data_IF_061049217291
#
_entry.id   IF_061049217291
#
_cell.length_a   1.000
_cell.length_b   1.000
_cell.length_c   1.000
_cell.angle_alpha   90.00
_cell.angle_beta   90.00
_cell.angle_gamma   90.00
#
_symmetry.space_group_name_H-M   'P 1'
#
loop_
_entity.id
_entity.type
_entity.pdbx_description
1 polymer ?
#
# COMPACT_ATOMS: atom_id res chain seq x y z
N UNK A 1 11.14 15.58 14.90
CA UNK A 1 11.38 14.22 14.59
C UNK A 1 10.52 12.70 15.71
N UNK A 2 9.47 12.01 14.89
CA UNK A 2 8.74 11.38 15.34
C UNK A 2 9.57 10.30 15.44
N UNK A 3 9.41 9.13 16.80
CA UNK A 3 10.71 7.98 16.57
C UNK A 3 10.16 6.58 16.59
N UNK A 4 10.36 5.69 16.12
CA UNK A 4 9.63 4.06 15.87
C UNK A 4 10.69 3.29 15.53
N UNK A 5 10.22 1.69 15.84
CA UNK A 5 11.60 0.65 16.00
C UNK A 5 12.58 0.88 14.96
N UNK A 6 12.44 1.28 13.62
CA UNK A 6 12.72 1.35 12.54
C UNK A 6 13.74 2.62 12.68
N UNK A 7 13.73 3.79 13.55
CA UNK A 7 14.62 4.69 13.96
C UNK A 7 15.69 4.25 14.39
N UNK A 8 15.87 3.39 15.52
CA UNK A 8 16.67 3.17 15.73
C UNK A 8 17.87 2.34 15.04
N UNK A 9 17.26 1.66 13.74
CA UNK A 9 18.30 0.67 12.61
C UNK A 9 19.04 1.92 12.01
N UNK A 10 18.33 3.14 11.65
CA UNK A 10 18.80 4.13 10.71
C UNK A 10 19.85 5.15 11.60
N UNK A 11 19.93 5.03 13.19
CA UNK A 11 20.61 5.37 13.62
C UNK A 11 21.45 4.62 13.61
N UNK A 12 21.48 3.46 13.66
CA UNK A 12 23.15 2.25 13.74
C UNK A 12 23.50 2.48 12.28
N UNK A 13 22.88 2.61 11.30
CA UNK A 13 23.11 2.90 10.22
C UNK A 13 23.92 4.03 10.15
N UNK A 14 23.46 5.14 10.45
CA UNK A 14 24.09 6.61 10.68
C UNK A 14 25.11 6.48 11.54
N UNK A 15 25.50 5.72 12.32
CA UNK A 15 26.48 5.29 13.57
C UNK A 15 28.00 5.04 13.03
N UNK A 16 27.43 4.24 11.92
CA UNK A 16 28.88 3.47 11.04
C UNK A 16 29.10 4.18 10.17
N UNK A 17 28.41 5.32 9.59
CA UNK A 17 29.23 6.41 8.90
C UNK A 17 29.79 7.11 9.12
N UNK A 18 28.99 8.16 10.37
CA UNK A 18 29.43 9.82 10.79
C UNK A 18 29.37 9.51 12.10
N UNK A 19 30.06 7.97 12.81
CA UNK A 19 30.10 8.19 14.69
C UNK A 19 29.43 8.79 15.20
N UNK A 20 30.14 9.40 16.12
CA UNK A 20 29.45 10.50 16.98
C UNK A 20 28.51 11.55 16.06
N UNK A 21 28.52 11.82 15.02
CA UNK A 21 27.69 12.89 14.42
C UNK A 21 26.63 12.61 14.36
N UNK A 22 25.85 10.99 14.35
CA UNK A 22 24.76 10.41 13.72
C UNK A 22 23.66 10.97 13.95
N UNK A 23 23.16 11.56 15.16
CA UNK A 23 22.28 12.07 15.83
C UNK A 23 21.98 12.88 15.36
N UNK A 24 23.33 14.13 15.16
CA UNK A 24 22.84 15.75 14.15
C UNK A 24 23.09 15.24 12.86
N UNK A 25 23.41 14.23 12.12
CA UNK A 25 22.94 14.15 10.90
C UNK A 25 21.65 13.85 10.69
N UNK A 26 21.12 12.88 11.35
CA UNK A 26 19.81 12.80 11.20
C UNK A 26 19.07 13.61 11.05
N UNK A 27 19.13 14.99 12.78
CA UNK A 27 18.44 16.10 12.75
C UNK A 27 18.53 17.17 11.92
N UNK A 28 19.53 17.29 11.25
CA UNK A 28 19.75 18.26 10.58
C UNK A 28 19.80 18.17 9.03
N UNK A 29 19.07 16.73 8.68
CA UNK A 29 18.87 16.41 7.28
C UNK A 29 17.43 15.94 7.10
N UNK A 30 17.16 17.04 6.34
CA UNK A 30 15.34 16.89 5.88
C UNK A 30 14.82 15.72 5.33
N UNK A 31 16.21 15.01 4.29
CA UNK A 31 15.75 14.31 3.37
C UNK A 31 16.39 12.56 4.21
N UNK A 32 16.77 12.62 5.42
CA UNK A 32 16.90 11.39 6.80
C UNK A 32 15.68 11.61 7.14
N UNK A 33 15.32 12.98 7.83
CA UNK A 33 14.18 13.33 8.58
C UNK A 33 13.26 12.46 7.58
N UNK A 34 12.83 12.78 6.30
CA UNK A 34 11.99 11.67 5.10
C UNK A 34 11.75 10.62 5.39
N UNK A 35 13.09 9.81 5.03
CA UNK A 35 13.52 8.95 5.62
C UNK A 35 12.62 8.01 6.73
N UNK A 36 13.27 8.72 7.65
CA UNK A 36 12.31 8.21 8.69
C UNK A 36 10.65 8.31 9.16
N UNK A 37 10.72 9.46 8.48
CA UNK A 37 8.80 9.52 8.37
C UNK A 37 8.23 8.46 7.56
N UNK A 38 9.19 7.60 6.38
CA UNK A 38 8.38 6.74 5.51
C UNK A 38 8.85 5.57 5.94
N UNK A 39 9.66 5.54 6.41
CA UNK A 39 9.82 3.84 6.67
C UNK A 39 9.47 3.71 8.17
N UNK A 40 8.34 3.99 9.27
CA UNK A 40 7.51 4.18 9.85
C UNK A 40 7.12 2.52 9.86
N UNK A 41 6.32 2.43 8.42
CA UNK A 41 5.91 1.01 8.10
C UNK A 41 6.97 -0.10 8.14
N UNK A 42 7.97 -0.26 8.63
CA UNK A 42 9.24 -1.35 8.69
C UNK A 42 8.79 -2.56 9.81
N UNK A 43 8.47 -2.00 11.05
CA UNK A 43 7.71 -2.54 12.19
C UNK A 43 6.41 -2.33 12.58
N UNK A 44 5.75 -1.77 12.69
CA UNK A 44 4.11 -1.26 13.20
C UNK A 44 3.58 -2.22 12.10
N UNK A 45 2.82 -2.87 13.02
CA UNK A 45 1.56 -3.23 11.92
C UNK A 45 0.66 -2.46 11.34
N UNK A 46 1.42 -2.22 9.98
CA UNK A 46 -0.10 -2.82 9.34
C UNK A 46 -1.07 -1.57 8.78
N UNK A 47 -0.89 -0.59 9.65
CA UNK A 47 -1.86 1.02 9.38
C UNK A 47 -1.07 1.53 8.31
N UNK A 48 0.51 1.44 8.36
CA UNK A 48 1.05 2.33 7.37
C UNK A 48 1.54 1.34 5.90
N UNK A 49 1.25 1.96 4.92
CA UNK A 49 1.57 0.90 3.63
C UNK A 49 2.98 1.40 3.85
N UNK A 50 4.23 0.61 2.79
CA UNK A 50 5.39 0.78 2.28
C UNK A 50 5.51 1.99 1.40
N UNK A 51 6.20 3.29 1.77
CA UNK A 51 6.17 4.17 0.15
C UNK A 51 7.20 3.95 -0.36
N UNK A 52 7.49 2.54 -0.87
CA UNK A 52 8.42 1.83 -2.02
C UNK A 52 8.65 2.92 -2.89
N UNK A 53 7.00 3.59 -3.65
CA UNK A 53 7.50 4.42 -4.95
C UNK A 53 8.34 5.08 -5.07
N UNK A 54 8.45 6.27 -3.35
CA UNK A 54 9.24 7.38 -3.45
C UNK A 54 10.52 7.18 -2.40
N UNK A 55 10.41 5.95 -1.97
CA UNK A 55 11.91 5.06 -1.47
C UNK A 55 12.97 5.11 -2.54
N UNK A 56 12.26 4.06 -3.56
CA UNK A 56 12.75 3.67 -5.21
C UNK A 56 13.07 5.47 -5.51
N UNK A 57 12.09 6.11 -5.66
CA UNK A 57 12.73 7.45 -6.50
C UNK A 57 13.99 8.06 -5.90
N UNK A 58 14.28 8.33 -4.77
CA UNK A 58 15.23 8.84 -4.44
C UNK A 58 16.24 7.87 -4.63
N UNK A 59 16.44 6.11 -4.46
CA UNK A 59 16.92 5.05 -4.33
C UNK A 59 18.02 5.07 -5.53
N UNK A 60 17.25 5.16 -7.01
CA UNK A 60 17.68 5.05 -8.00
C UNK A 60 18.09 6.73 -8.39
N UNK A 61 18.04 7.71 -8.05
CA UNK A 61 18.67 8.63 -8.00
C UNK A 61 19.96 9.27 -7.61
N UNK A 62 20.04 8.41 -5.85
CA UNK A 62 21.37 8.32 -5.09
C UNK A 62 22.28 7.37 -5.44
N UNK A 63 21.81 6.06 -6.63
CA UNK A 63 22.80 5.03 -7.02
C UNK A 63 23.19 5.78 -8.11
N UNK A 64 22.23 6.23 -9.08
CA UNK A 64 23.11 6.79 -10.29
C UNK A 64 24.06 7.83 -9.72
N UNK A 65 23.82 8.67 -8.63
CA UNK A 65 24.51 10.22 -8.41
C UNK A 65 26.29 9.30 -8.02
N UNK A 66 26.33 7.90 -7.14
CA UNK A 66 27.30 7.19 -6.71
C UNK A 66 27.80 6.82 -7.81
N UNK A 67 26.89 5.71 -8.75
CA UNK A 67 27.38 5.37 -9.82
C UNK A 67 28.38 6.27 -10.98
N UNK A 68 28.08 7.75 -10.89
CA UNK A 68 29.16 8.92 -11.39
C UNK A 68 29.96 8.98 -10.60
N UNK A 69 30.43 8.59 -9.75
CA UNK A 69 30.84 9.37 -8.23
C UNK A 69 31.36 10.27 -8.00
N UNK A 70 29.85 11.33 -8.10
CA UNK A 70 30.23 12.35 -8.04
C UNK A 70 30.10 12.71 -6.22
N UNK A 71 29.82 11.58 -5.16
CA UNK A 71 30.07 11.81 -3.63
C UNK A 71 31.90 11.92 -3.73
N UNK A 72 32.46 12.01 -4.30
CA UNK A 72 34.12 12.38 -4.72
C UNK A 72 34.44 13.38 -5.58
N UNK A 73 34.03 13.60 -6.12
CA UNK A 73 34.10 14.90 -7.57
C UNK A 73 33.30 15.55 -7.34
N UNK A 74 33.42 17.29 -8.07
CA UNK A 74 33.16 17.93 -8.00
C UNK A 74 32.06 18.42 -9.47
N UNK A 75 31.93 17.56 -9.87
CA UNK A 75 31.36 17.57 -11.25
C UNK A 75 29.75 17.28 -11.73
N UNK A 76 29.16 16.86 -10.98
CA UNK A 76 27.82 17.23 -10.56
C UNK A 76 27.40 18.05 -11.29
N UNK A 77 27.74 19.19 -11.03
CA UNK A 77 26.81 20.48 -11.52
C UNK A 77 27.26 20.34 -13.41
N UNK A 78 27.54 19.73 -14.04
CA UNK A 78 27.93 19.73 -15.19
C UNK A 78 27.72 18.09 -15.82
N UNK A 79 26.78 17.25 -15.15
CA UNK A 79 26.22 16.04 -15.07
C UNK A 79 24.83 16.51 -16.29
N UNK A 80 24.92 15.98 -17.04
CA UNK A 80 23.58 15.45 -18.20
C UNK A 80 22.22 15.33 -17.46
N UNK A 81 22.14 14.15 -16.53
CA UNK A 81 21.56 14.00 -15.62
C UNK A 81 20.91 12.49 -15.96
N UNK A 82 20.05 11.89 -15.43
CA UNK A 82 19.80 10.35 -15.66
C UNK A 82 18.87 10.42 -16.74
N UNK A 83 18.39 9.28 -17.18
CA UNK A 83 17.67 9.27 -18.25
C UNK A 83 16.31 8.35 -17.74
N UNK A 84 15.24 9.11 -17.92
CA UNK A 84 13.94 8.48 -17.14
C UNK A 84 13.47 6.91 -17.36
N UNK A 85 14.07 6.30 -18.80
CA UNK A 85 13.70 5.18 -19.07
C UNK A 85 14.31 3.95 -17.96
N UNK A 86 15.28 4.40 -17.31
CA UNK A 86 16.27 3.72 -16.85
C UNK A 86 16.23 3.94 -15.70
N UNK A 87 16.11 5.11 -15.08
CA UNK A 87 15.42 5.14 -13.58
C UNK A 87 14.65 4.03 -12.99
N UNK A 88 13.41 3.99 -14.58
CA UNK A 88 12.29 3.09 -14.05
C UNK A 88 12.52 2.11 -14.60
N UNK A 89 13.03 1.69 -15.40
CA UNK A 89 13.98 -0.04 -15.31
C UNK A 89 14.23 -0.22 -13.63
N UNK A 90 15.23 0.07 -13.44
CA UNK A 90 16.10 0.17 -12.31
C UNK A 90 15.17 0.03 -10.72
N UNK A 91 14.20 0.86 -10.82
CA UNK A 91 12.91 0.87 -9.94
C UNK A 91 12.36 -0.50 -9.84
N UNK A 92 11.74 -0.66 -10.88
CA UNK A 92 11.23 -2.00 -11.09
C UNK A 92 11.48 -3.28 -11.03
N UNK A 93 13.23 -3.53 -11.12
CA UNK A 93 14.36 -4.25 -11.02
C UNK A 93 13.89 -4.52 -9.19
N UNK A 94 14.01 -3.88 -8.50
CA UNK A 94 14.05 -3.40 -6.97
C UNK A 94 12.37 -4.43 -6.34
N UNK A 95 12.87 -5.22 -5.24
CA UNK A 95 11.62 -5.85 -4.29
C UNK A 95 10.55 -4.98 -4.54
N UNK A 96 9.27 -5.25 -4.80
CA UNK A 96 8.38 -4.67 -4.67
C UNK A 96 7.57 -3.92 -5.69
N UNK A 97 8.93 -3.66 -6.68
CA UNK A 97 8.93 -2.53 -7.55
C UNK A 97 8.27 -2.75 -9.08
N UNK A 98 8.30 -3.88 -9.36
CA UNK A 98 7.79 -4.14 -10.60
C UNK A 98 6.39 -3.82 -11.68
N UNK A 99 5.76 -3.59 -10.38
CA UNK A 99 4.41 -2.37 -11.06
C UNK A 99 4.30 -0.98 -10.76
N UNK A 100 5.53 -0.32 -10.04
CA UNK A 100 6.21 0.96 -9.94
C UNK A 100 5.01 1.53 -11.00
N UNK A 101 4.57 2.59 -10.70
CA UNK A 101 3.75 3.74 -11.47
C UNK A 101 4.72 4.96 -11.26
N UNK A 102 4.96 5.97 -12.43
CA UNK A 102 6.40 7.28 -12.43
C UNK A 102 6.14 8.38 -11.77
N UNK A 103 4.86 8.55 -10.27
CA UNK A 103 4.31 9.70 -10.66
C UNK A 103 5.40 10.08 -9.03
N UNK A 104 5.87 9.26 -8.46
CA UNK A 104 6.67 9.31 -7.33
C UNK A 104 8.30 10.37 -8.22
N UNK A 105 9.24 9.83 -8.99
CA UNK A 105 9.72 10.98 -9.80
C UNK A 105 9.48 11.92 -10.05
N UNK A 106 7.90 12.12 -10.73
CA UNK A 106 7.61 13.19 -11.36
C UNK A 106 6.71 14.43 -10.97
N UNK A 107 6.72 14.24 -9.90
CA UNK A 107 5.95 15.21 -9.38
C UNK A 107 5.41 14.58 -7.68
N UNK A 108 4.82 13.56 -7.24
CA UNK A 108 4.09 12.62 -6.41
C UNK A 108 4.98 13.35 -4.90
N UNK A 109 6.41 12.91 -5.07
CA UNK A 109 7.44 12.81 -3.69
C UNK A 109 7.91 13.95 -3.40
N UNK A 110 8.10 15.03 -4.43
CA UNK A 110 8.32 16.40 -4.57
C UNK A 110 7.10 17.63 -3.46
N UNK A 111 5.95 17.02 -4.02
CA UNK A 111 4.38 17.55 -3.36
C UNK A 111 4.66 16.90 -1.54
N UNK A 112 5.01 15.68 -1.67
CA UNK A 112 4.51 14.64 -0.04
C UNK A 112 5.86 15.40 1.05
N UNK A 113 7.14 15.66 -0.06
CA UNK A 113 8.31 15.96 0.91
C UNK A 113 8.35 17.91 1.22
N UNK A 114 7.40 18.58 0.37
CA UNK A 114 6.81 19.64 0.60
C UNK A 114 6.04 19.73 2.10
N UNK A 115 5.22 18.93 1.97
CA UNK A 115 3.95 19.22 2.88
C UNK A 115 4.51 18.61 4.13
N UNK A 116 5.92 17.97 4.61
CA UNK A 116 6.60 17.68 5.79
C UNK A 116 7.58 18.91 5.97
N UNK A 117 8.22 19.43 5.02
CA UNK A 117 9.46 20.39 5.50
C UNK A 117 8.99 21.68 4.15
N UNK A 118 7.72 22.86 4.62
CA UNK A 118 8.03 23.55 4.08
C UNK A 118 8.51 24.60 4.09
N UNK A 119 9.53 24.89 4.75
CA UNK A 119 10.66 25.76 4.61
C UNK A 119 11.82 25.35 4.29
N UNK A 120 12.05 24.22 3.68
CA UNK A 120 13.36 23.86 3.25
C UNK A 120 13.11 24.73 1.71
N UNK A 121 13.94 24.67 0.96
CA UNK A 121 14.47 25.60 0.44
C UNK A 121 14.55 24.39 -0.63
N UNK A 122 15.28 23.37 -0.46
CA UNK A 122 15.20 22.45 -1.98
C UNK A 122 14.14 21.67 -1.88
N UNK A 123 14.34 20.81 -3.25
CA UNK A 123 13.24 19.64 -3.43
C UNK A 123 14.12 18.47 -3.51
N UNK A 124 14.15 17.24 -3.41
CA UNK A 124 14.60 15.95 -3.40
C UNK A 124 14.99 16.07 -5.17
N UNK A 125 13.52 16.06 -5.69
CA UNK A 125 14.28 15.36 -7.19
C UNK A 125 13.97 17.00 -8.68
N UNK A 126 15.04 16.90 -9.08
CA UNK A 126 14.97 18.16 -10.47
C UNK A 126 15.02 17.56 -11.65
N UNK A 127 14.62 18.10 -11.98
CA UNK A 127 13.47 17.44 -13.51
C UNK A 127 13.65 18.49 -14.85
N UNK A 128 14.09 17.79 -15.39
CA UNK A 128 13.99 19.16 -17.25
C UNK A 128 12.96 18.15 -17.56
N UNK A 129 11.61 18.63 -17.98
CA UNK A 129 10.75 18.21 -18.97
C UNK A 129 10.79 18.09 -20.48
N UNK A 130 11.60 19.08 -20.46
CA UNK A 130 12.10 19.05 -22.31
C UNK A 130 12.67 17.89 -22.98
N UNK A 131 14.16 17.57 -21.73
CA UNK A 131 15.17 16.58 -21.96
C UNK A 131 14.61 15.10 -21.51
N UNK A 132 13.70 14.92 -20.61
CA UNK A 132 13.25 13.91 -19.44
C UNK A 132 14.50 13.68 -19.02
N UNK A 133 15.26 14.20 -17.95
CA UNK A 133 16.58 14.21 -17.43
C UNK A 133 16.49 14.41 -15.67
N UNK A 134 16.73 13.66 -15.28
CA UNK A 134 16.43 13.70 -13.99
C UNK A 134 17.91 13.83 -12.60
N UNK A 135 17.49 14.21 -12.07
CA UNK A 135 18.64 14.48 -10.54
C UNK A 135 18.29 14.48 -9.49
N UNK A 136 18.88 14.08 -8.33
CA UNK A 136 19.27 14.23 -6.75
C UNK A 136 19.63 15.63 -6.74
N UNK A 137 19.03 16.16 -6.00
CA UNK A 137 19.39 17.97 -5.22
C UNK A 137 20.19 17.35 -4.80
N UNK A 138 21.71 17.37 -5.22
CA UNK A 138 22.95 17.87 -4.12
C UNK A 138 22.78 17.92 -2.34
N UNK A 139 22.25 19.51 -3.00
CA UNK A 139 22.23 20.29 -1.65
C UNK A 139 20.96 19.39 -0.35
N UNK A 140 20.66 18.18 -0.57
CA UNK A 140 19.91 17.37 0.14
C UNK A 140 20.84 16.09 0.65
N UNK A 141 21.90 15.74 -0.09
CA UNK A 141 22.96 14.97 0.33
C UNK A 141 24.00 15.37 0.59
N UNK A 142 24.46 16.99 0.55
CA UNK A 142 25.74 17.50 1.25
C UNK A 142 25.14 18.08 2.58
N UNK A 143 25.43 17.53 3.59
CA UNK A 143 24.85 18.43 4.84
C UNK A 143 26.16 18.91 5.73
N UNK A 144 26.54 19.60 6.52
CA UNK A 144 27.55 20.23 7.16
C UNK A 144 26.97 20.30 8.74
N UNK A 145 27.35 19.72 9.62
CA UNK A 145 27.62 18.79 10.75
C UNK A 145 28.70 19.07 11.21
N UNK A 146 28.71 20.39 12.49
CA UNK A 146 29.66 21.06 13.56
C UNK A 146 30.94 21.84 11.86
N UNK A 147 30.85 22.22 10.97
CA UNK A 147 31.68 22.52 10.23
C UNK A 147 32.10 22.12 9.41
N UNK A 148 31.84 20.65 9.67
CA UNK A 148 32.39 19.69 8.38
C UNK A 148 31.29 19.20 7.46
N UNK A 149 31.87 19.02 6.25
CA UNK A 149 30.36 18.75 4.94
C UNK A 149 31.04 17.34 5.24
N UNK A 150 29.39 16.59 5.21
CA UNK A 150 29.42 15.07 4.81
C UNK A 150 28.37 15.01 3.62
N UNK A 151 28.56 13.65 3.20
CA UNK A 151 27.92 13.37 2.19
C UNK A 151 26.89 12.32 2.71
N UNK A 152 25.74 12.53 2.47
CA UNK A 152 24.81 10.95 3.35
C UNK A 152 24.32 10.18 1.97
N UNK A 153 24.67 10.12 0.38
CA UNK A 153 24.79 9.27 -0.88
C UNK A 153 24.65 7.59 0.16
N UNK A 154 25.45 7.03 0.55
CA UNK A 154 25.76 5.19 0.90
C UNK A 154 24.74 4.96 1.78
N UNK A 155 25.10 5.99 3.09
CA UNK A 155 23.75 6.10 4.27
C UNK A 155 22.58 6.19 3.61
N UNK A 156 22.42 6.65 2.91
CA UNK A 156 20.47 6.79 2.38
C UNK A 156 20.46 5.41 1.57
N UNK A 157 21.12 4.73 0.54
CA UNK A 157 21.08 3.74 0.17
C UNK A 157 20.83 2.86 1.00
N UNK A 158 21.81 2.11 2.29
CA UNK A 158 22.05 1.54 3.00
C UNK A 158 20.42 1.46 4.18
N UNK A 159 19.99 2.67 4.52
CA UNK A 159 18.77 2.89 5.00
C UNK A 159 17.31 2.11 4.61
N UNK A 160 17.37 2.35 3.02
CA UNK A 160 16.52 2.33 1.99
C UNK A 160 16.65 0.39 1.75
N UNK A 161 17.76 0.01 1.37
CA UNK A 161 18.03 -1.37 1.27
C UNK A 161 17.86 -2.52 2.98
N UNK A 162 18.35 -1.93 3.76
CA UNK A 162 17.90 -2.35 5.82
C UNK A 162 16.20 -2.44 5.40
N UNK A 163 15.32 -1.12 4.94
CA UNK A 163 13.54 -1.22 4.63
C UNK A 163 13.19 -2.09 4.32
N UNK A 164 13.97 -2.18 2.92
CA UNK A 164 13.81 -3.67 1.87
C UNK A 164 13.64 -5.01 2.64
N UNK A 165 15.03 -5.30 3.22
CA UNK A 165 15.16 -6.68 3.70
C UNK A 165 14.16 -6.64 4.91
N UNK A 166 13.96 -5.91 5.65
CA UNK A 166 12.64 -6.37 7.00
C UNK A 166 11.45 -6.24 6.56
N UNK A 167 10.73 -5.85 4.87
CA UNK A 167 9.48 -5.88 4.09
C UNK A 167 10.05 -7.44 3.50
N UNK A 168 10.28 -7.84 3.36
CA UNK A 168 10.68 -9.05 2.27
C UNK A 168 11.05 -10.39 3.29
N UNK A 169 11.60 -10.22 4.60
CA UNK A 169 11.27 -11.23 5.53
C UNK A 169 10.41 -11.09 6.39
N UNK A 170 9.51 -10.09 6.77
CA UNK A 170 8.03 -10.25 7.16
C UNK A 170 7.36 -10.72 6.14
N UNK A 171 7.95 -10.59 4.70
CA UNK A 171 6.25 -11.70 4.00
C UNK A 171 6.79 -12.72 3.78
N UNK A 172 8.12 -12.74 3.35
CA UNK A 172 8.42 -14.68 3.50
C UNK A 172 7.92 -15.34 4.69
N UNK A 173 7.77 -14.61 5.72
CA UNK A 173 7.40 -15.46 7.26
C UNK A 173 6.04 -15.30 6.93
N UNK A 174 5.38 -14.44 6.43
CA UNK A 174 3.80 -14.66 6.21
C UNK A 174 3.57 -15.54 5.51
N UNK A 175 4.46 -15.92 4.58
CA UNK A 175 3.99 -16.47 3.27
C UNK A 175 3.88 -18.35 4.12
N UNK A 176 5.04 -18.32 4.79
CA UNK A 176 5.40 -20.07 5.63
C UNK A 176 4.33 -20.10 6.32
N UNK A 177 3.98 -18.99 7.31
CA UNK A 177 3.06 -18.89 8.17
C UNK A 177 1.67 -19.59 7.56
N UNK A 178 1.06 -18.96 6.54
CA UNK A 178 0.14 -19.84 5.70
C UNK A 178 0.16 -21.10 5.12
N UNK A 179 1.38 -21.34 4.71
CA UNK A 179 1.81 -22.93 4.24
C UNK A 179 1.72 -23.71 5.43
N UNK A 180 2.25 -23.30 6.75
CA UNK A 180 2.40 -23.93 7.46
C UNK A 180 0.98 -24.16 8.19
N UNK A 181 0.09 -23.26 7.97
CA UNK A 181 -1.64 -23.57 8.52
C UNK A 181 -2.21 -24.57 7.50
N UNK A 182 -1.69 -24.48 6.12
CA UNK A 182 -2.41 -24.82 5.42
C UNK A 182 -2.07 -26.19 5.33
N UNK A 183 -0.57 -26.97 6.11
CA UNK A 183 -0.37 -28.35 6.18
C UNK A 183 -1.64 -28.79 7.36
N UNK A 184 -1.20 -28.18 8.39
CA UNK A 184 -1.73 -28.27 9.87
C UNK A 184 -3.62 -28.69 10.00
N UNK A 185 -3.98 -27.79 8.70
CA UNK A 185 -5.82 -27.48 9.16
C UNK A 185 -6.40 -28.96 9.08
N UNK A 186 -5.91 -29.97 8.61
CA UNK A 186 -5.97 -31.73 8.97
C UNK A 186 -6.40 -32.44 10.37
N UNK A 187 -5.29 -31.50 10.81
CA UNK A 187 -4.98 -32.03 12.64
C UNK A 187 -5.87 -30.84 13.34
N UNK A 188 -5.78 -29.53 13.07
CA UNK A 188 -6.39 -28.83 13.83
C UNK A 188 -7.20 -27.57 13.22
N UNK A 189 -8.39 -27.61 12.85
CA UNK A 189 -9.38 -26.67 12.01
C UNK A 189 -8.96 -25.59 13.24
N UNK A 190 -9.09 -25.67 14.10
CA UNK A 190 -9.23 -24.37 15.13
C UNK A 190 -7.77 -23.55 14.89
N UNK A 191 -6.90 -24.07 14.93
CA UNK A 191 -6.07 -23.01 14.63
C UNK A 191 -5.63 -22.22 13.52
N UNK A 192 -6.46 -23.36 12.32
CA UNK A 192 -6.43 -22.22 11.09
C UNK A 192 -7.54 -21.19 11.11
N UNK A 193 -8.49 -21.66 12.13
CA UNK A 193 -9.42 -20.41 12.20
C UNK A 193 -9.37 -19.12 13.09
N UNK A 194 -8.52 -19.62 13.95
CA UNK A 194 -7.58 -18.65 14.97
C UNK A 194 -6.91 -17.40 13.97
N UNK A 195 -6.21 -18.12 13.27
CA UNK A 195 -5.08 -17.59 12.13
C UNK A 195 -5.46 -17.14 11.07
N UNK A 196 -6.56 -17.32 10.39
CA UNK A 196 -7.67 -16.31 9.66
C UNK A 196 -8.69 -15.26 10.16
N UNK A 197 -8.85 -15.18 11.43
CA UNK A 197 -9.35 -14.31 12.45
C UNK A 197 -8.22 -13.30 12.37
N UNK A 198 -7.03 -13.60 12.89
CA UNK A 198 -5.46 -12.27 13.46
C UNK A 198 -5.71 -11.53 12.06
N UNK A 199 -5.52 -12.34 10.77
CA UNK A 199 -5.33 -11.76 9.09
C UNK A 199 -6.41 -10.63 9.16
N UNK A 200 -7.65 -10.65 9.86
CA UNK A 200 -8.89 -9.81 9.73
C UNK A 200 -8.62 -8.45 10.65
N UNK A 201 -7.83 -8.70 11.39
CA UNK A 201 -7.85 -7.76 12.19
C UNK A 201 -7.97 -6.32 11.91
N UNK A 202 -8.14 -4.83 12.71
CA UNK A 202 -7.93 -3.71 11.92
C UNK A 202 -6.62 -3.20 12.54
N UNK A 203 -5.27 -3.92 12.74
CA UNK A 203 -4.09 -3.92 12.51
C UNK A 203 -3.27 -4.42 11.80
N UNK A 204 -3.86 -5.02 11.22
CA UNK A 204 -3.13 -6.13 9.74
C UNK A 204 -3.39 -5.34 8.49
N UNK A 205 -2.24 -5.94 7.81
CA UNK A 205 -1.32 -4.81 6.44
C UNK A 205 -2.99 -4.58 5.44
N UNK A 206 -2.79 -3.61 5.08
CA UNK A 206 -4.13 -2.92 3.84
C UNK A 206 -4.21 -4.21 3.06
N UNK A 207 -2.98 -4.60 2.28
CA UNK A 207 -2.92 -5.47 1.47
C UNK A 207 -3.04 -6.89 1.78
N UNK A 208 -3.11 -7.67 3.16
CA UNK A 208 -2.98 -8.81 3.62
C UNK A 208 -4.99 -8.86 3.86
N UNK A 209 -4.97 -7.34 4.70
CA UNK A 209 -6.48 -7.29 4.69
C UNK A 209 -7.90 -7.99 3.32
N UNK A 210 -6.91 -7.09 2.51
CA UNK A 210 -7.73 -7.22 0.56
C UNK A 210 -7.91 -8.42 0.86
N UNK A 211 -6.41 -9.07 0.84
CA UNK A 211 -6.60 -10.29 0.07
C UNK A 211 -7.27 -11.42 0.73
N UNK A 212 -7.16 -11.52 2.48
CA UNK A 212 -8.06 -12.14 3.39
C UNK A 212 -9.62 -11.64 2.70
N UNK A 213 -9.97 -10.98 2.84
CA UNK A 213 -11.36 -10.20 2.23
C UNK A 213 -11.58 -11.06 1.47
N UNK A 214 -10.74 -10.82 0.01
CA UNK A 214 -11.31 -11.44 -0.75
C UNK A 214 -11.65 -12.88 -0.71
N UNK A 215 -10.91 -13.72 0.13
CA UNK A 215 -10.39 -15.01 0.10
C UNK A 215 -11.85 -15.32 0.58
N UNK A 216 -11.93 -14.88 1.66
CA UNK A 216 -13.75 -15.20 2.47
C UNK A 216 -14.68 -14.83 1.72
N UNK A 217 -14.81 -13.49 1.18
CA UNK A 217 -16.33 -13.34 0.40
C UNK A 217 -16.12 -14.46 -1.24
N UNK A 218 -15.05 -14.51 -1.51
CA UNK A 218 -15.36 -15.68 -2.57
C UNK A 218 -15.72 -16.74 -2.41
N UNK A 219 -15.43 -17.42 -1.48
CA UNK A 219 -16.23 -18.68 -1.03
C UNK A 219 -17.25 -18.29 -0.04
N UNK A 220 -17.70 -17.08 0.27
CA UNK A 220 -18.82 -16.95 1.01
C UNK A 220 -19.93 -17.33 0.07
N UNK A 221 -19.52 -16.51 -1.23
CA UNK A 221 -20.77 -16.60 -2.34
C UNK A 221 -20.73 -17.44 -3.22
N UNK A 222 -19.46 -18.62 -3.50
CA UNK A 222 -19.31 -19.55 -4.08
C UNK A 222 -20.52 -20.54 -4.41
N UNK A 223 -21.37 -20.91 -3.24
CA UNK A 223 -22.45 -21.38 -2.81
C UNK A 223 -24.10 -20.59 -3.50
N UNK A 224 -23.92 -19.59 -3.35
CA UNK A 224 -25.35 -18.49 -3.53
C UNK A 224 -25.37 -18.83 -5.57
N UNK A 225 -27.17 -18.88 -5.43
CA UNK A 225 -27.14 -19.43 -6.96
C UNK A 225 -28.58 -18.28 -7.44
N UNK A 226 -28.12 -17.50 -8.48
CA UNK A 226 -29.37 -16.98 -9.10
C UNK A 226 -29.86 -17.63 -10.44
N UNK A 227 -30.97 -16.68 -10.58
CA UNK A 227 -32.08 -17.22 -11.55
C UNK A 227 -32.24 -16.19 -12.34
N UNK A 228 -32.23 -16.16 -13.66
CA UNK A 228 -32.08 -15.13 -14.67
C UNK A 228 -32.58 -15.79 -16.27
N UNK A 229 -33.34 -14.45 -17.47
CA UNK A 229 -33.03 -15.07 -18.33
C UNK A 229 -34.46 -13.85 -19.42
N UNK A 230 -34.25 -14.12 -20.09
CA UNK A 230 -34.65 -12.71 -20.98
C UNK A 230 -36.45 -13.25 -20.95
N UNK A 231 -36.70 -14.53 -20.76
CA UNK A 231 -38.37 -14.57 -20.60
C UNK A 231 -38.00 -16.05 -19.41
N UNK A 232 -39.29 -16.04 -18.43
CA UNK A 232 -39.69 -16.87 -17.86
C UNK A 232 -39.59 -18.51 -18.39
N UNK A 233 -39.51 -18.28 -19.50
CA UNK A 233 -39.28 -20.10 -20.12
C UNK A 233 -37.61 -20.22 -20.59
N UNK A 234 -36.76 -19.16 -20.40
CA UNK A 234 -35.16 -19.11 -20.23
C UNK A 234 -34.66 -18.46 -19.17
N UNK A 235 -35.32 -19.01 -18.46
CA UNK A 235 -34.54 -19.04 -17.03
C UNK A 235 -33.50 -19.79 -16.50
N UNK A 236 -32.38 -19.36 -16.57
CA UNK A 236 -30.95 -20.15 -16.07
C UNK A 236 -30.51 -19.37 -14.38
N UNK A 237 -30.26 -21.21 -14.21
CA UNK A 237 -29.56 -20.95 -12.72
C UNK A 237 -27.39 -20.70 -13.25
N UNK A 238 -27.46 -19.77 -12.51
CA UNK A 238 -25.97 -19.20 -12.22
C UNK A 238 -25.48 -18.79 -10.97
N UNK A 239 -24.16 -19.50 -10.77
CA UNK A 239 -23.67 -19.38 -9.30
C UNK A 239 -22.95 -17.90 -9.28
N UNK A 240 -22.65 -17.26 -8.19
CA UNK A 240 -21.75 -16.59 -8.00
C UNK A 240 -20.48 -15.96 -8.12
N UNK A 241 -19.96 -15.37 -8.79
CA UNK A 241 -18.50 -15.90 -8.84
C UNK A 241 -17.87 -14.22 -8.82
N UNK A 242 -16.99 -14.17 -7.73
CA UNK A 242 -16.43 -13.06 -7.32
C UNK A 242 -14.78 -13.01 -7.93
N UNK A 243 -14.90 -12.21 -9.05
CA UNK A 243 -13.76 -12.06 -9.83
C UNK A 243 -12.59 -10.73 -8.91
N UNK A 244 -11.75 -10.87 -8.56
CA UNK A 244 -10.64 -9.49 -8.34
C UNK A 244 -10.28 -9.00 -10.08
N UNK A 245 -10.76 -7.59 -9.97
CA UNK A 245 -10.26 -6.68 -11.03
C UNK A 245 -8.61 -6.32 -11.41
N UNK A 246 -7.44 -6.81 -9.86
CA UNK A 246 -6.43 -6.88 -10.48
C UNK A 246 -5.57 -7.12 -9.16
N UNK A 247 -4.44 -7.00 -9.32
CA UNK A 247 -3.79 -6.76 -7.71
C UNK A 247 -4.02 -6.11 -6.78
N UNK A 248 -3.63 -6.53 -5.70
CA UNK A 248 -3.92 -5.35 -4.47
C UNK A 248 -3.73 -3.99 -4.87
N UNK A 249 -4.66 -3.15 -5.08
CA UNK A 249 -4.56 -1.51 -5.16
C UNK A 249 -5.06 -0.86 -3.85
N UNK A 250 -5.03 -1.20 -2.68
CA UNK A 250 -5.29 -0.39 -1.65
C UNK A 250 -5.11 1.39 -1.75
N UNK A 251 -4.66 1.83 -2.29
CA UNK A 251 -4.14 3.24 -2.62
C UNK A 251 -4.41 4.23 -3.90
N UNK A 252 -4.76 3.45 -5.27
CA UNK A 252 -5.06 4.32 -6.34
C UNK A 252 -6.56 4.85 -6.23
N UNK A 253 -7.52 4.23 -5.61
CA UNK A 253 -8.50 3.95 -5.57
C UNK A 253 -9.13 3.13 -6.57
N UNK A 254 -10.21 2.38 -6.35
CA UNK A 254 -10.77 1.55 -7.62
C UNK A 254 -11.91 0.92 -7.14
N UNK A 255 -12.06 -0.06 -8.27
CA UNK A 255 -12.86 -1.08 -7.91
C UNK A 255 -12.30 -2.81 -7.44
N UNK A 256 -12.14 -3.36 -6.24
CA UNK A 256 -11.34 -4.24 -6.21
C UNK A 256 -11.46 -5.24 -7.00
N UNK A 257 -13.25 -5.98 -6.50
CA UNK A 257 -13.93 -6.94 -6.39
C UNK A 257 -15.26 -6.63 -7.67
N UNK A 258 -15.40 -7.66 -8.80
CA UNK A 258 -16.71 -7.80 -9.02
C UNK A 258 -17.12 -9.07 -8.94
N UNK A 259 -18.36 -9.34 -8.92
CA UNK A 259 -19.36 -10.11 -8.59
C UNK A 259 -19.98 -10.45 -9.95
N UNK A 260 -19.81 -11.63 -10.76
CA UNK A 260 -20.41 -12.31 -12.38
C UNK A 260 -21.76 -13.18 -11.18
N UNK A 261 -22.80 -13.33 -12.18
CA UNK A 261 -23.08 -12.03 -13.42
C UNK A 261 -24.23 -10.39 -12.66
N UNK A 262 -24.45 -10.89 -11.44
CA UNK A 262 -24.64 -9.61 -10.78
C UNK A 262 -24.30 -8.15 -10.72
N UNK A 263 -23.16 -7.90 -11.49
CA UNK A 263 -22.33 -6.43 -11.54
C UNK A 263 -22.18 -6.11 -10.69
N UNK A 264 -21.84 -6.57 -9.49
CA UNK A 264 -21.82 -5.63 -7.67
C UNK A 264 -20.31 -5.48 -7.88
N UNK A 265 -19.98 -4.31 -7.19
CA UNK A 265 -18.56 -4.07 -7.32
C UNK A 265 -18.68 -4.04 -5.59
N UNK A 266 -17.04 -4.16 -5.53
CA UNK A 266 -16.53 -4.30 -4.11
C UNK A 266 -15.61 -3.92 -4.14
N UNK A 267 -15.39 -2.45 -3.00
CA UNK A 267 -14.18 -1.95 -2.66
C UNK A 267 -14.02 -1.92 -1.22
N UNK A 268 -12.67 -2.68 -1.04
CA UNK A 268 -11.90 -2.41 0.56
C UNK A 268 -11.29 -1.06 0.61
N UNK A 269 -11.38 -0.78 2.04
CA UNK A 269 -10.84 0.47 2.25
C UNK A 269 -10.50 0.18 3.53
N UNK A 270 -9.14 1.00 4.18
CA UNK A 270 -9.23 1.21 6.05
C UNK A 270 -9.51 2.78 6.83
N UNK A 271 -10.02 3.02 5.32
CA UNK A 271 -9.91 4.22 6.28
C UNK A 271 -11.64 4.20 5.96
N UNK A 272 -12.45 5.68 6.77
CA UNK A 272 -13.69 6.48 6.55
C UNK A 272 -13.91 7.92 6.16
N UNK A 273 -12.23 8.06 5.24
CA UNK A 273 -12.42 9.07 4.68
C UNK A 273 -13.74 9.61 3.39
N UNK A 274 -14.37 10.30 3.15
CA UNK A 274 -15.59 10.43 2.58
C UNK A 274 -14.73 10.40 0.64
N UNK A 275 -13.75 11.38 0.96
CA UNK A 275 -12.93 11.82 -0.36
C UNK A 275 -12.58 10.70 -1.22
N UNK A 276 -12.54 9.53 -0.65
CA UNK A 276 -11.87 7.86 -1.00
C UNK A 276 -13.15 7.17 -1.99
N UNK A 277 -14.19 7.61 -0.58
CA UNK A 277 -15.17 6.57 -1.33
C UNK A 277 -16.20 6.92 -2.44
N UNK A 278 -15.82 8.60 -2.29
CA UNK A 278 -16.71 9.19 -3.47
C UNK A 278 -15.84 9.23 -5.04
N UNK A 279 -14.66 9.28 -4.63
CA UNK A 279 -13.79 8.79 -5.87
C UNK A 279 -14.15 7.61 -6.01
N UNK A 280 -14.26 6.54 -5.53
CA UNK A 280 -14.01 5.28 -6.31
C UNK A 280 -16.03 5.49 -6.74
N UNK A 281 -16.67 5.57 -6.22
CA UNK A 281 -18.23 6.27 -6.97
C UNK A 281 -18.41 6.75 -8.52
N UNK A 282 -17.43 7.64 -7.79
CA UNK A 282 -16.80 8.52 -9.24
C UNK A 282 -16.53 7.83 -10.52
N UNK A 283 -15.55 6.87 -10.64
CA UNK A 283 -14.95 6.17 -10.99
C UNK A 283 -15.90 5.00 -12.02
N UNK A 284 -16.94 4.94 -11.24
CA UNK A 284 -17.39 4.14 -11.86
C UNK A 284 -19.05 4.73 -12.22
N UNK A 285 -18.98 6.07 -12.76
CA UNK A 285 -20.10 6.61 -12.94
C UNK A 285 -21.13 6.67 -11.92
N UNK A 286 -21.28 6.45 -10.57
CA UNK A 286 -22.13 6.92 -9.68
C UNK A 286 -22.75 5.27 -9.61
N UNK A 287 -22.18 4.20 -10.19
CA UNK A 287 -22.77 2.74 -10.15
C UNK A 287 -22.57 2.65 -8.73
N UNK A 288 -23.91 1.72 -7.89
CA UNK A 288 -23.66 1.60 -6.49
C UNK A 288 -22.49 0.69 -6.46
N UNK A 289 -21.63 0.63 -5.34
CA UNK A 289 -20.72 0.09 -4.76
C UNK A 289 -20.39 -0.47 -3.20
N UNK A 290 -20.34 -1.55 -3.22
CA UNK A 290 -20.18 -2.08 -1.51
C UNK A 290 -18.40 -1.96 -1.08
N UNK A 291 -18.34 -1.48 0.22
CA UNK A 291 -17.21 -1.25 0.80
C UNK A 291 -17.23 -2.47 1.49
N UNK A 292 -15.81 -2.54 1.52
CA UNK A 292 -15.34 -3.50 2.53
C UNK A 292 -14.51 -2.73 3.65
N UNK A 293 -14.59 -2.06 5.00
CA UNK A 293 -14.14 -1.72 5.56
C UNK A 293 -13.08 -1.92 6.70
N UNK A 294 -12.30 -2.08 6.43
CA UNK A 294 -11.62 -2.47 7.29
C UNK A 294 -11.66 -1.50 9.07
N UNK A 295 -12.79 -1.55 9.65
CA UNK A 295 -13.13 -1.22 10.54
C UNK A 295 -14.00 -2.30 11.59
N UNK A 296 -14.00 -1.83 13.20
CA UNK A 296 -14.30 -2.80 14.24
C UNK A 296 -15.82 -1.56 14.52
N UNK A 297 -15.86 -0.70 14.24
CA UNK A 297 -17.04 -0.20 14.32
C UNK A 297 -18.35 -0.24 13.40
N UNK A 298 -19.58 -0.50 13.94
CA UNK A 298 -21.21 -0.36 13.40
C UNK A 298 -21.07 -0.02 12.61
N UNK A 299 -22.23 -0.63 11.78
CA UNK A 299 -22.74 0.17 10.27
C UNK A 299 -23.22 1.24 10.33
N UNK A 300 -24.26 1.20 11.43
CA UNK A 300 -24.93 2.95 11.95
C UNK A 300 -23.43 3.92 11.72
N UNK A 301 -22.14 3.95 12.93
CA UNK A 301 -21.36 4.44 13.05
C UNK A 301 -20.43 5.04 11.58
N UNK A 302 -20.43 3.78 11.50
CA UNK A 302 -19.52 4.32 10.16
C UNK A 302 -20.11 5.05 8.76
N UNK A 303 -22.09 4.85 8.46
CA UNK A 303 -22.28 5.21 7.76
C UNK A 303 -22.91 6.72 8.45
N UNK A 304 -22.91 7.18 9.60
CA UNK A 304 -22.44 8.44 9.81
C UNK A 304 -21.55 9.25 9.89
N UNK A 305 -20.21 8.22 10.04
CA UNK A 305 -19.66 9.29 9.90
C UNK A 305 -19.05 9.77 8.03
N UNK A 306 -19.55 8.94 7.47
CA UNK A 306 -18.97 9.25 6.09
C UNK A 306 -20.49 10.35 5.69
N UNK A 307 -21.61 9.80 6.09
CA UNK A 307 -22.39 11.13 5.95
C UNK A 307 -21.90 12.40 6.35
N UNK A 308 -21.99 12.63 7.82
CA UNK A 308 -21.24 13.73 8.31
C UNK A 308 -20.08 14.24 7.68
N UNK A 309 -18.70 13.51 7.32
CA UNK A 309 -17.82 14.38 6.67
C UNK A 309 -18.33 14.52 5.09
N UNK A 310 -19.21 13.97 4.13
CA UNK A 310 -19.73 14.35 2.95
C UNK A 310 -20.68 15.56 3.33
N UNK A 311 -21.49 15.95 3.97
CA UNK A 311 -22.02 17.23 4.51
C UNK A 311 -20.77 18.25 4.78
N UNK A 312 -20.42 18.27 5.44
CA UNK A 312 -19.04 19.26 5.82
C UNK A 312 -18.52 19.13 4.78
N UNK A 313 -17.86 18.49 3.32
CA UNK A 313 -17.46 18.71 2.25
C UNK A 313 -17.69 19.57 0.98
N UNK A 314 -19.34 19.15 1.06
CA UNK A 314 -20.05 19.81 0.06
C UNK A 314 -20.93 20.45 0.65
N UNK A 315 -21.52 20.71 1.82
CA UNK A 315 -22.77 21.81 1.96
C UNK A 315 -23.89 21.46 1.64
N UNK A 316 -24.10 20.49 0.46
CA UNK A 316 -25.37 20.60 -0.19
C UNK A 316 -26.13 19.06 0.10
N UNK A 317 -27.14 19.17 0.70
CA UNK A 317 -27.78 18.01 1.36
C UNK A 317 -28.35 16.81 0.09
N UNK A 318 -28.91 17.83 -0.95
CA UNK A 318 -29.10 16.89 -2.40
C UNK A 318 -28.08 15.87 -3.16
N UNK A 319 -26.68 16.62 -3.05
CA UNK A 319 -25.69 16.25 -3.27
C UNK A 319 -24.64 14.85 -2.42
N UNK A 320 -25.04 15.31 -1.03
CA UNK A 320 -24.71 14.11 -0.34
C UNK A 320 -25.63 13.11 0.01
N UNK A 321 -26.94 13.10 -0.50
CA UNK A 321 -28.10 12.06 -0.66
C UNK A 321 -27.43 11.09 -1.65
N UNK A 322 -27.29 11.74 -2.95
CA UNK A 322 -27.07 11.23 -4.23
C UNK A 322 -25.95 10.29 -3.93
N UNK A 323 -24.52 10.36 -3.79
CA UNK A 323 -24.12 9.63 -3.12
C UNK A 323 -23.77 8.41 -2.02
N UNK A 324 -24.54 9.04 -0.87
CA UNK A 324 -24.48 7.80 0.00
C UNK A 324 -26.19 6.89 -1.18
N UNK A 325 -26.81 6.94 -1.20
CA UNK A 325 -27.39 6.44 -2.09
C UNK A 325 -26.36 5.28 -3.00
N UNK A 326 -25.36 5.86 -3.44
CA UNK A 326 -24.53 4.59 -4.50
C UNK A 326 -23.77 3.98 -3.27
N UNK A 327 -23.82 3.99 -2.25
CA UNK A 327 -23.37 2.84 -1.10
C UNK A 327 -24.07 1.50 -0.84
N UNK A 328 -23.78 0.89 -1.55
CA UNK A 328 -24.94 -0.65 -2.11
C UNK A 328 -24.87 -1.32 -0.58
N UNK A 329 -24.08 -1.46 -0.12
CA UNK A 329 -23.68 -2.03 1.55
C UNK A 329 -22.31 -1.89 2.02
N UNK A 330 -22.24 -1.88 3.32
CA UNK A 330 -21.15 -1.86 4.40
C UNK A 330 -20.50 -3.08 4.83
N UNK A 331 -19.71 -3.39 4.58
CA UNK A 331 -18.96 -4.81 5.35
C UNK A 331 -17.76 -4.91 6.18
N UNK A 332 -18.40 -4.24 7.58
CA UNK A 332 -17.35 -4.40 8.48
C UNK A 332 -16.86 -5.70 8.81
N UNK A 333 -15.61 -5.34 9.61
CA UNK A 333 -14.58 -6.67 10.09
C UNK A 333 -15.50 -7.57 11.01
N UNK A 334 -16.48 -7.64 11.36
CA UNK A 334 -17.90 -8.06 11.99
C UNK A 334 -18.78 -8.77 11.38
N UNK A 335 -18.59 -8.33 10.48
CA UNK A 335 -19.64 -8.90 9.06
C UNK A 335 -18.67 -9.74 8.30
N UNK A 336 -17.74 -9.51 8.28
CA UNK A 336 -17.18 -10.32 7.77
C UNK A 336 -16.20 -11.13 8.27
N UNK A 337 -16.08 -11.38 9.98
CA UNK A 337 -15.86 -12.52 10.32
C UNK A 337 -17.03 -13.63 10.58
N UNK A 338 -18.41 -12.99 10.51
CA UNK A 338 -19.95 -13.99 10.23
C UNK A 338 -19.55 -14.39 9.22
N UNK A 339 -19.35 -13.96 7.72
CA UNK A 339 -19.29 -14.54 6.64
C UNK A 339 -18.14 -15.82 6.62
N UNK A 340 -17.48 -15.40 7.22
CA UNK A 340 -15.87 -16.42 7.32
C UNK A 340 -16.57 -17.60 7.95
N UNK A 341 -17.21 -17.61 9.29
CA UNK A 341 -17.80 -18.64 9.83
C UNK A 341 -18.56 -19.12 9.39
N UNK A 342 -19.40 -18.79 8.35
CA UNK A 342 -20.77 -19.02 7.49
C UNK A 342 -19.51 -20.31 6.32
N UNK A 343 -18.37 -19.76 5.78
CA UNK A 343 -17.99 -20.48 5.19
C UNK A 343 -16.93 -21.75 5.76
N UNK A 344 -16.16 -21.70 6.96
CA UNK A 344 -15.95 -22.56 8.04
C UNK A 344 -17.09 -23.73 8.22
N UNK A 345 -18.53 -23.43 8.62
CA UNK A 345 -19.55 -24.55 8.44
C UNK A 345 -19.97 -25.30 7.30
N UNK A 346 -19.63 -24.52 6.25
CA UNK A 346 -19.87 -24.96 4.69
C UNK A 346 -18.52 -25.97 4.55
N UNK A 347 -17.75 -26.25 5.43
CA UNK A 347 -15.91 -26.98 5.30
C UNK A 347 -15.69 -26.73 4.27
N UNK A 348 -15.26 -25.28 4.20
CA UNK A 348 -14.85 -24.33 2.85
C UNK A 348 -12.77 -23.72 3.31
N UNK A 349 -12.91 -24.01 5.00
CA UNK A 349 -11.62 -22.95 5.37
C UNK A 349 -10.41 -23.69 4.49
N UNK A 350 -10.12 -24.76 3.65
CA UNK A 350 -8.99 -24.92 3.24
C UNK A 350 -8.59 -24.05 2.19
N UNK A 351 -10.33 -23.96 1.20
CA UNK A 351 -10.52 -23.00 -0.03
C UNK A 351 -10.01 -21.15 0.48
N UNK A 352 -10.16 -21.15 1.39
CA UNK A 352 -10.12 -19.54 1.87
C UNK A 352 -8.64 -19.65 1.95
N UNK A 353 -7.70 -20.58 2.64
CA UNK A 353 -6.69 -20.52 2.79
C UNK A 353 -5.79 -20.84 1.33
N UNK A 354 -6.08 -21.67 0.61
CA UNK A 354 -5.18 -21.64 -0.69
C UNK A 354 -5.75 -21.07 -1.34
N UNK A 355 -6.26 -19.90 -1.50
CA UNK A 355 -6.62 -18.85 -2.00
C UNK A 355 -5.88 -17.65 -1.16
N UNK A 356 -5.71 -17.62 -0.20
CA UNK A 356 -4.91 -16.02 0.65
C UNK A 356 -3.34 -16.74 0.40
N UNK A 357 -3.16 -18.05 0.10
CA UNK A 357 -1.52 -18.54 -0.47
C UNK A 357 -1.71 -17.88 -1.87
N UNK A 358 -2.18 -18.45 -2.42
CA UNK A 358 -2.86 -18.13 -4.44
C UNK A 358 -1.78 -16.63 -4.27
N UNK A 359 -3.07 -15.87 -3.68
CA UNK A 359 -3.10 -14.07 -3.85
C UNK A 359 -2.05 -13.33 -3.02
N UNK A 360 -1.41 -14.13 -2.29
CA UNK A 360 -0.70 -13.33 -1.58
C UNK A 360 1.30 -13.63 -2.93
N UNK A 361 1.36 -15.08 -2.98
CA UNK A 361 1.85 -15.15 -3.98
C UNK A 361 1.63 -14.51 -5.18
N UNK A 362 0.82 -14.10 -6.13
CA UNK A 362 0.91 -13.29 -6.77
C UNK A 362 1.30 -11.69 -6.29
N UNK A 363 0.88 -11.16 -5.75
CA UNK A 363 0.69 -10.10 -4.74
C UNK A 363 2.27 -9.27 -5.30
N UNK A 364 2.65 -10.62 -4.90
CA UNK A 364 4.43 -10.21 -3.93
C UNK A 364 5.05 -11.30 -5.08
N UNK A 365 4.68 -11.22 -6.48
CA UNK A 365 5.47 -11.85 -7.79
C UNK A 365 6.35 -12.89 -7.46
N UNK A 366 5.87 -13.90 -6.52
CA UNK A 366 6.20 -15.22 -6.37
C UNK A 366 5.94 -16.19 -7.88
N UNK A 367 5.00 -15.69 -8.54
CA UNK A 367 4.59 -16.30 -9.48
C UNK A 367 4.00 -14.95 -10.93
N UNK A 368 4.40 -15.12 -11.93
CA UNK A 368 3.79 -14.16 -12.84
C UNK A 368 2.28 -14.51 -13.29
N UNK A 369 1.34 -13.80 -12.89
CA UNK A 369 0.34 -13.91 -13.70
C UNK A 369 0.12 -14.84 -15.60
#
# INVERSE_FOLDING_TARGET
MIEHDFTYQIQEILQSHFGNNASTVLKESELLEYLNIKTKSATRGSKSRGSFANHYAIYVLVEDYIKGEFDKNNDYENYEGARYSDLLSRQRELPFGSKLQNHALNHRMNQEFKKYFPTCEYIPILRNSETNRYWINENLLKISVAGAAHNIAYAVIEIIDAYIDIKTDSFHQFIASCEKIQQLQSEDPNKAQEFITSLIQPNMDARIFEIVSFAILKEYYADQVIYWGWTLDSIQKASLILHKTGRTNANDGGIDFVMHPLGRFFQVTETTDVRKHFLDIDKVQRFPVTFVIKSSESIDVITNKISAQAKKSYGVAKIVRRYMECIEEIINVQILLNHFNKVVENNRLQNVIEEIVLQSKVEFNYYQE
#
